data_IF_792400666684
#
_entry.id   IF_792400666684
#
_cell.length_a   1.000
_cell.length_b   1.000
_cell.length_c   1.000
_cell.angle_alpha   90.00
_cell.angle_beta   90.00
_cell.angle_gamma   90.00
#
_symmetry.space_group_name_H-M   'P 1'
#
loop_
_entity.id
_entity.type
_entity.pdbx_description
1 polymer ?
#
# COMPACT_ATOMS: atom_id res chain seq x y z
N UNK A 1 5.79 -23.42 13.78
CA UNK A 1 7.39 -22.79 13.95
C UNK A 1 6.44 -21.31 14.44
N UNK A 2 7.34 -21.23 15.75
CA UNK A 2 6.73 -20.32 16.47
C UNK A 2 7.48 -18.81 15.68
N UNK A 3 6.79 -18.15 16.20
CA UNK A 3 7.36 -16.70 15.36
C UNK A 3 8.80 -16.27 15.56
N UNK A 4 8.64 -16.75 17.00
CA UNK A 4 10.29 -16.78 17.91
C UNK A 4 11.05 -16.80 16.81
N UNK A 5 11.07 -18.40 16.64
CA UNK A 5 12.22 -19.14 15.49
C UNK A 5 12.22 -18.92 14.39
N UNK A 6 10.90 -18.08 13.04
CA UNK A 6 11.57 -17.72 12.24
C UNK A 6 12.33 -16.23 12.33
N UNK A 7 12.66 -15.56 13.03
CA UNK A 7 13.25 -14.46 13.59
C UNK A 7 14.93 -14.77 13.45
N UNK A 8 15.13 -16.29 14.18
CA UNK A 8 16.44 -16.26 14.15
C UNK A 8 17.46 -17.42 13.37
N UNK A 9 16.18 -17.48 11.92
CA UNK A 9 17.13 -17.70 10.84
C UNK A 9 17.80 -17.38 10.10
N UNK A 10 19.01 -17.70 9.40
CA UNK A 10 19.33 -17.10 9.02
C UNK A 10 19.50 -15.41 7.76
N UNK A 11 19.72 -14.88 8.00
CA UNK A 11 19.13 -13.82 7.11
C UNK A 11 20.34 -13.86 5.63
N UNK A 12 20.06 -14.47 4.49
CA UNK A 12 20.58 -13.99 3.14
C UNK A 12 20.87 -12.61 2.92
N UNK A 13 22.19 -12.35 3.22
CA UNK A 13 22.33 -10.59 2.81
C UNK A 13 22.17 -10.35 0.80
N UNK A 14 22.46 -11.27 0.54
CA UNK A 14 22.25 -11.17 -1.11
C UNK A 14 20.67 -11.87 -1.66
N UNK A 15 19.96 -11.62 -0.60
CA UNK A 15 18.48 -11.88 -0.97
C UNK A 15 17.69 -10.65 -0.48
N UNK A 16 18.39 -9.75 0.78
CA UNK A 16 17.65 -8.57 1.42
C UNK A 16 17.81 -7.28 0.51
N UNK A 17 19.17 -7.28 -0.70
CA UNK A 17 19.18 -6.06 -1.30
C UNK A 17 18.26 -5.95 -2.48
N UNK A 18 17.97 -7.28 -3.16
CA UNK A 18 16.75 -7.38 -3.95
C UNK A 18 15.37 -7.57 -3.84
N UNK A 19 15.00 -7.77 -2.56
CA UNK A 19 13.69 -7.73 -2.01
C UNK A 19 13.60 -6.46 -1.40
N UNK A 20 14.46 -5.82 -1.26
CA UNK A 20 14.29 -3.90 -0.71
C UNK A 20 14.35 -3.38 -2.18
N UNK A 21 14.78 -3.58 -3.24
CA UNK A 21 14.74 -2.73 -4.02
C UNK A 21 13.91 -3.03 -5.05
N UNK A 22 13.14 -3.92 -5.26
CA UNK A 22 12.00 -4.63 -6.23
C UNK A 22 10.90 -4.02 -5.01
N UNK A 23 10.77 -4.21 -3.71
CA UNK A 23 9.46 -3.55 -3.17
C UNK A 23 9.53 -1.94 -3.09
N UNK A 24 10.75 -1.56 -3.19
CA UNK A 24 10.79 0.03 -3.34
C UNK A 24 10.37 0.54 -4.89
N UNK A 25 10.77 -0.07 -5.55
CA UNK A 25 10.51 -0.05 -7.55
C UNK A 25 8.94 -0.18 -7.20
N UNK A 26 8.52 -1.15 -6.77
CA UNK A 26 6.90 -2.00 -6.90
C UNK A 26 6.14 -0.65 -6.40
N UNK A 27 6.51 -0.29 -5.05
CA UNK A 27 5.44 0.63 -4.43
C UNK A 27 5.51 1.85 -4.79
N UNK A 28 7.09 2.56 -5.60
CA UNK A 28 6.75 3.64 -6.75
C UNK A 28 5.62 3.23 -7.88
N UNK A 29 5.58 2.37 -8.67
CA UNK A 29 5.25 2.33 -9.76
C UNK A 29 4.05 1.84 -10.03
N UNK A 30 3.84 0.66 -8.82
CA UNK A 30 2.62 0.66 -8.71
C UNK A 30 1.52 1.48 -7.38
N UNK A 31 2.06 2.35 -7.24
CA UNK A 31 1.02 3.39 -6.68
C UNK A 31 1.03 3.87 -7.38
N UNK A 32 1.65 4.69 -8.42
CA UNK A 32 1.81 5.79 -9.01
C UNK A 32 0.48 5.50 -10.35
N UNK A 33 0.48 4.06 -10.96
CA UNK A 33 -0.42 3.22 -12.00
C UNK A 33 -1.96 3.31 -11.68
N UNK A 34 -1.63 2.90 -10.27
CA UNK A 34 -3.01 2.40 -9.05
C UNK A 34 -3.14 3.68 -9.20
N UNK A 35 -2.87 4.69 -8.42
CA UNK A 35 -3.37 5.89 -8.17
C UNK A 35 -4.20 6.45 -9.21
N UNK A 36 -3.45 6.30 -10.82
CA UNK A 36 -3.79 6.90 -11.91
C UNK A 36 -5.00 6.43 -11.83
N UNK A 37 -5.51 5.07 -11.86
CA UNK A 37 -6.43 4.15 -12.02
C UNK A 37 -7.74 4.79 -11.43
N UNK A 38 -7.02 4.51 -10.06
CA UNK A 38 -7.81 5.09 -9.13
C UNK A 38 -9.01 6.94 -9.26
N UNK A 39 -7.92 7.51 -9.64
CA UNK A 39 -8.43 8.88 -10.60
C UNK A 39 -9.26 8.78 -11.28
N UNK A 40 -9.23 8.11 -12.56
CA UNK A 40 -10.06 8.21 -13.75
C UNK A 40 -11.25 7.23 -13.42
N UNK A 41 -11.52 6.16 -12.11
CA UNK A 41 -12.64 5.40 -11.34
C UNK A 41 -13.49 6.75 -10.55
N UNK A 42 -12.92 7.27 -9.76
CA UNK A 42 -13.42 8.16 -8.92
C UNK A 42 -13.89 9.45 -9.81
N UNK A 43 -13.43 9.22 -10.96
CA UNK A 43 -14.37 10.38 -11.87
C UNK A 43 -15.43 10.19 -12.88
N UNK A 44 -15.51 8.69 -12.96
CA UNK A 44 -16.17 7.91 -13.64
C UNK A 44 -17.43 7.45 -12.65
N UNK A 45 -16.95 7.13 -11.71
CA UNK A 45 -18.14 5.71 -10.92
C UNK A 45 -17.77 6.70 -9.70
N UNK A 46 -19.62 6.66 -9.13
CA UNK A 46 -20.12 7.06 -8.30
C UNK A 46 -19.75 6.29 -6.95
N UNK A 47 -19.53 4.97 -7.71
CA UNK A 47 -19.12 4.00 -6.30
C UNK A 47 -17.74 4.17 -6.16
N UNK A 48 -16.98 4.12 -5.13
CA UNK A 48 -15.47 3.54 -4.60
C UNK A 48 -15.21 2.50 -4.57
N UNK A 49 -14.07 2.40 -5.37
CA UNK A 49 -13.78 1.12 -5.95
C UNK A 49 -12.16 0.75 -4.98
N UNK A 50 -12.07 1.13 -4.15
CA UNK A 50 -10.67 1.60 -3.57
C UNK A 50 -10.24 0.07 -3.11
N UNK A 51 -11.38 -0.74 -2.32
CA UNK A 51 -11.34 -2.06 -1.67
C UNK A 51 -10.27 -2.66 -3.04
N UNK A 52 -10.93 -2.96 -4.21
CA UNK A 52 -9.99 -3.41 -5.22
C UNK A 52 -8.92 -3.14 -5.84
N UNK A 53 -8.93 -1.86 -5.44
CA UNK A 53 -7.27 -1.27 -5.88
C UNK A 53 -6.27 -2.15 -4.84
N UNK A 54 -6.84 -1.88 -3.24
CA UNK A 54 -5.85 -2.52 -1.98
C UNK A 54 -6.03 -3.88 -2.37
N UNK A 55 -6.81 -4.93 -3.53
CA UNK A 55 -6.33 -5.82 -3.48
C UNK A 55 -5.35 -6.02 -4.41
N UNK A 56 -5.26 -5.36 -5.30
CA UNK A 56 -4.51 -5.44 -6.73
C UNK A 56 -3.43 -5.07 -6.25
N UNK A 57 -2.85 -3.93 -5.53
CA UNK A 57 -1.89 -3.61 -4.86
C UNK A 57 -1.05 -4.67 -3.74
N UNK A 58 -2.05 -5.26 -3.00
CA UNK A 58 -1.52 -6.17 -2.21
C UNK A 58 -0.88 -7.58 -2.95
N UNK A 59 -1.26 -7.57 -4.21
CA UNK A 59 -1.10 -9.02 -4.97
C UNK A 59 -0.14 -8.43 -5.97
N UNK A 60 0.51 -7.47 -6.14
CA UNK A 60 1.22 -7.25 -7.01
C UNK A 60 2.52 -6.82 -6.13
N UNK A 61 2.44 -6.75 -5.17
CA UNK A 61 3.88 -6.50 -4.12
C UNK A 61 4.00 -7.68 -3.28
N UNK A 62 2.95 -8.62 -3.08
CA UNK A 62 3.48 -9.97 -2.58
C UNK A 62 3.94 -11.07 -4.07
N UNK A 63 3.25 -10.75 -5.03
CA UNK A 63 3.89 -11.40 -5.94
C UNK A 63 5.94 -11.24 -6.18
N UNK A 64 5.70 -9.85 -6.51
CA UNK A 64 7.10 -9.27 -6.69
C UNK A 64 8.23 -9.59 -5.80
N UNK A 65 8.00 -9.20 -4.12
CA UNK A 65 8.88 -9.75 -3.51
C UNK A 65 8.90 -10.90 -3.43
N UNK A 66 8.17 -12.26 -3.21
CA UNK A 66 7.87 -13.58 -3.23
C UNK A 66 9.36 -14.24 -4.10
N UNK A 67 9.46 -13.24 -5.58
CA UNK A 67 10.17 -13.74 -6.85
C UNK A 67 11.56 -12.87 -6.67
N UNK A 68 11.58 -12.22 -5.39
CA UNK A 68 12.64 -11.62 -5.35
C UNK A 68 13.95 -12.38 -4.38
N UNK A 69 13.48 -13.47 -3.96
CA UNK A 69 14.71 -14.14 -2.64
C UNK A 69 14.21 -15.75 -3.14
N UNK A 70 15.29 -16.24 -3.43
CA UNK A 70 15.34 -18.14 -3.01
C UNK A 70 14.81 -18.43 -1.57
N UNK A 71 15.27 -17.66 -0.30
CA UNK A 71 15.29 -18.77 0.57
C UNK A 71 14.11 -17.80 1.46
N UNK A 72 13.24 -18.58 2.21
CA UNK A 72 12.00 -17.65 2.56
C UNK A 72 12.73 -17.39 4.26
N UNK A 73 12.57 -15.72 4.80
CA UNK A 73 13.09 -14.93 5.90
C UNK A 73 11.85 -14.54 6.18
N UNK A 74 11.20 -14.18 7.79
CA UNK A 74 9.94 -13.23 7.86
C UNK A 74 10.22 -12.12 7.81
N UNK A 75 11.74 -11.44 8.25
CA UNK A 75 11.81 -10.21 7.42
C UNK A 75 11.32 -9.68 6.22
N UNK A 76 11.42 -10.54 5.31
CA UNK A 76 11.18 -10.22 4.04
C UNK A 76 9.32 -9.68 3.74
N UNK A 77 8.60 -10.61 4.45
CA UNK A 77 6.79 -10.84 4.77
C UNK A 77 6.64 -9.18 5.46
N UNK A 78 7.93 -8.87 6.64
CA UNK A 78 7.25 -7.40 7.17
C UNK A 78 8.30 -6.26 6.10
N UNK A 79 8.91 -6.69 5.10
CA UNK A 79 9.08 -5.85 4.13
C UNK A 79 8.51 -5.57 2.97
N UNK A 80 7.99 -6.65 2.75
CA UNK A 80 6.48 -6.87 1.97
C UNK A 80 4.96 -6.09 2.64
N UNK A 81 4.63 -5.89 3.72
CA UNK A 81 3.48 -5.24 4.47
C UNK A 81 4.20 -3.78 4.09
N UNK A 82 5.67 -3.85 4.62
CA UNK A 82 5.54 -2.17 4.63
C UNK A 82 5.84 -1.85 3.12
N UNK A 83 5.98 -2.24 2.10
CA UNK A 83 6.12 -1.61 0.97
C UNK A 83 4.42 -1.03 0.18
N UNK A 84 4.28 -2.48 0.79
CA UNK A 84 2.22 -2.42 0.27
C UNK A 84 1.86 -1.12 1.38
N UNK A 85 2.05 -1.26 2.55
CA UNK A 85 1.93 0.51 3.31
C UNK A 85 1.99 1.40 2.63
N UNK A 86 3.56 1.55 2.08
CA UNK A 86 4.08 2.32 1.03
C UNK A 86 3.20 2.57 -0.14
N UNK A 87 2.90 1.81 -0.87
CA UNK A 87 1.99 1.71 -1.88
C UNK A 87 0.51 2.27 -1.79
N UNK A 88 0.00 2.14 -1.02
CA UNK A 88 -0.95 2.58 -0.42
C UNK A 88 -0.77 4.01 -0.37
N UNK A 89 -0.26 4.40 0.78
CA UNK A 89 0.33 5.82 0.42
C UNK A 89 0.60 7.04 -0.94
N UNK A 90 1.49 6.08 -2.14
CA UNK A 90 1.69 6.93 -3.28
C UNK A 90 0.69 6.90 -4.21
N UNK A 91 -0.51 5.56 -3.96
CA UNK A 91 -1.44 5.55 -4.53
C UNK A 91 -2.35 6.49 -4.43
N UNK A 92 -2.79 7.35 -3.50
CA UNK A 92 -3.92 8.04 -2.74
C UNK A 92 -2.88 9.65 -3.00
N UNK A 93 -1.86 9.81 -3.11
CA UNK A 93 -1.09 10.87 -2.89
C UNK A 93 -1.19 10.82 -4.56
N UNK A 94 -1.11 10.24 -5.47
CA UNK A 94 -1.25 10.52 -7.12
C UNK A 94 -1.97 10.76 -7.28
N UNK A 95 -3.45 10.07 -6.89
CA UNK A 95 -5.05 10.17 -7.03
C UNK A 95 -5.20 11.54 -6.72
N UNK A 96 -5.24 11.91 -5.31
CA UNK A 96 -5.10 13.34 -5.18
C UNK A 96 -4.67 14.53 -5.62
N UNK A 97 -3.12 14.16 -5.86
CA UNK A 97 -2.80 15.31 -6.78
C UNK A 97 -3.14 15.46 -8.63
N UNK A 98 -3.82 14.29 -8.81
CA UNK A 98 -4.10 14.27 -10.26
C UNK A 98 -5.38 14.84 -10.24
N UNK A 99 -6.37 14.74 -9.03
CA UNK A 99 -7.54 15.84 -8.85
C UNK A 99 -7.37 16.96 -8.89
N UNK A 100 -6.38 17.51 -8.08
CA UNK A 100 -6.71 18.97 -8.25
C UNK A 100 -5.88 19.54 -9.39
N UNK A 101 -4.60 18.83 -9.69
CA UNK A 101 -4.13 19.33 -11.21
C UNK A 101 -5.49 19.41 -12.45
N UNK A 102 -6.04 18.23 -12.31
CA UNK A 102 -7.09 18.44 -13.29
C UNK A 102 -8.05 20.12 -13.31
N UNK A 103 -8.14 20.45 -11.82
CA UNK A 103 -8.79 21.55 -11.74
C UNK A 103 -8.44 22.84 -11.51
N UNK A 104 -6.99 22.82 -11.81
CA UNK A 104 -6.34 24.12 -12.02
C UNK A 104 -5.55 24.23 -10.47
N UNK A 105 -5.28 23.06 -9.86
CA UNK A 105 -5.40 24.36 -8.08
C UNK A 105 -3.97 23.39 -7.71
N UNK A 106 -2.92 24.52 -8.20
CA UNK A 106 -1.32 24.36 -7.87
C UNK A 106 -0.60 25.06 -6.83
N UNK A 107 -1.10 24.78 -6.38
CA UNK A 107 -0.34 25.41 -4.49
C UNK A 107 0.33 24.48 -3.89
N UNK A 108 1.56 25.50 -3.50
CA UNK A 108 3.00 24.95 -2.95
C UNK A 108 2.25 24.14 -1.50
N UNK A 109 1.08 24.85 -1.14
CA UNK A 109 0.46 24.86 0.35
C UNK A 109 -0.27 22.99 0.17
N UNK A 110 -0.71 23.30 -0.89
CA UNK A 110 -1.54 21.96 -1.44
C UNK A 110 -0.54 20.49 -1.65
N UNK A 111 0.71 20.85 -1.94
CA UNK A 111 1.43 19.66 -2.21
C UNK A 111 2.03 19.48 -0.68
N UNK A 112 2.39 20.25 0.07
CA UNK A 112 2.66 19.96 1.61
C UNK A 112 1.66 19.38 2.63
N UNK A 113 0.68 19.29 2.19
CA UNK A 113 -0.46 18.79 2.46
C UNK A 113 -0.53 17.55 2.18
N UNK A 114 -0.96 17.35 0.99
CA UNK A 114 -0.80 16.08 0.18
C UNK A 114 0.39 15.39 1.00
N UNK A 115 1.72 15.88 1.07
CA UNK A 115 2.57 15.05 1.59
C UNK A 115 2.95 14.72 2.70
N UNK A 116 1.88 14.82 3.86
CA UNK A 116 1.36 14.31 5.32
C UNK A 116 0.98 12.75 5.11
N UNK A 117 1.71 11.70 5.81
CA UNK A 117 0.87 10.58 5.51
C UNK A 117 -0.64 10.54 6.35
N UNK A 118 -0.54 11.22 7.84
CA UNK A 118 -1.34 10.97 8.43
C UNK A 118 -3.09 11.01 7.96
N UNK A 119 -3.02 12.06 6.75
CA UNK A 119 -4.16 11.85 6.15
C UNK A 119 -5.29 10.74 5.36
N UNK A 120 -3.91 9.98 5.21
CA UNK A 120 -4.18 8.88 3.90
C UNK A 120 -4.77 7.61 5.11
N UNK A 121 -3.86 7.59 6.30
CA UNK A 121 -4.35 6.54 7.31
C UNK A 121 -5.39 6.95 8.68
N UNK A 122 -5.79 8.50 8.23
CA UNK A 122 -7.32 8.52 9.31
C UNK A 122 -8.16 7.38 9.19
N UNK A 123 -8.41 6.36 7.93
CA UNK A 123 -9.56 5.41 8.45
C UNK A 123 -9.36 4.51 8.89
N UNK A 124 -7.56 5.00 9.66
CA UNK A 124 -7.62 3.62 10.96
C UNK A 124 -7.61 4.55 12.52
N UNK A 125 -8.39 5.70 12.43
CA UNK A 125 -8.46 6.16 13.61
C UNK A 125 -9.48 6.55 14.20
N UNK A 126 -9.71 5.54 15.37
CA UNK A 126 -11.31 5.40 15.90
C UNK A 126 -11.86 6.78 16.82
N UNK A 127 -11.63 7.50 16.43
CA UNK A 127 -12.10 8.65 17.12
C UNK A 127 -12.36 9.33 16.17
N UNK A 128 -12.38 8.84 14.86
CA UNK A 128 -13.00 10.23 13.82
C UNK A 128 -14.28 9.98 13.83
N UNK A 129 -15.14 11.21 13.52
CA UNK A 129 -17.09 10.97 13.48
C UNK A 129 -16.90 10.14 12.41
N UNK A 130 -16.08 9.53 11.24
CA UNK A 130 -16.47 8.49 10.15
C UNK A 130 -16.19 7.49 10.42
N UNK A 131 -15.44 6.56 10.91
CA UNK A 131 -14.53 5.32 11.44
C UNK A 131 -15.46 4.26 11.70
N UNK A 132 -16.78 4.28 12.04
CA UNK A 132 -17.96 3.25 11.91
C UNK A 132 -19.15 3.33 10.74
N UNK A 133 -18.48 4.41 9.62
CA UNK A 133 -19.30 4.09 8.22
C UNK A 133 -18.73 3.05 7.66
N UNK A 134 -19.64 2.46 6.86
CA UNK A 134 -19.71 1.69 5.99
C UNK A 134 -18.49 1.16 5.32
N UNK A 135 -18.31 3.15 4.19
CA UNK A 135 -17.18 2.75 3.41
C UNK A 135 -15.66 2.59 4.44
N UNK A 136 -15.92 3.10 5.36
CA UNK A 136 -14.26 3.15 6.37
C UNK A 136 -13.96 1.50 6.58
N UNK A 137 -15.38 0.93 7.27
CA UNK A 137 -15.35 -0.33 7.50
C UNK A 137 -15.11 -1.34 6.42
N UNK A 138 -15.41 -1.17 5.12
CA UNK A 138 -14.80 -1.72 3.92
C UNK A 138 -13.39 -1.66 3.70
N UNK A 139 -12.76 -0.38 3.67
CA UNK A 139 -11.48 0.13 3.87
C UNK A 139 -11.00 -0.65 4.71
N UNK A 140 -11.18 -0.49 6.18
CA UNK A 140 -10.15 -1.22 6.90
C UNK A 140 -10.46 -2.53 7.09
N UNK A 141 -11.10 -3.00 6.39
CA UNK A 141 -11.45 -4.65 6.26
C UNK A 141 -10.46 -5.41 5.12
N UNK A 142 -10.49 -4.06 3.88
CA UNK A 142 -9.41 -4.85 2.84
C UNK A 142 -8.19 -4.56 2.97
N UNK A 143 -8.05 -3.36 3.37
CA UNK A 143 -6.39 -2.77 3.93
C UNK A 143 -5.91 -4.32 4.66
N UNK A 144 -6.42 -4.75 5.68
CA UNK A 144 -6.49 -5.85 6.63
C UNK A 144 -5.83 -6.99 5.84
N UNK A 145 -7.09 -7.37 5.01
CA UNK A 145 -7.27 -8.25 4.38
C UNK A 145 -5.92 -8.29 2.96
N UNK A 146 -5.59 -7.69 2.67
CA UNK A 146 -4.27 -6.85 1.74
C UNK A 146 -2.88 -6.97 2.76
N UNK A 147 -2.82 -6.91 3.32
CA UNK A 147 -1.71 -7.28 4.27
C UNK A 147 -1.17 -8.60 5.05
N UNK A 148 -2.22 -8.90 5.38
CA UNK A 148 -2.89 -10.44 5.71
C UNK A 148 -1.99 -11.34 4.31
N UNK A 149 -2.78 -10.65 3.23
CA UNK A 149 -2.21 -11.72 1.83
C UNK A 149 -1.07 -11.39 1.85
N UNK A 150 -0.39 -10.29 1.64
CA UNK A 150 0.93 -9.92 1.72
C UNK A 150 1.80 -10.98 2.52
N UNK A 151 1.48 -10.92 3.30
CA UNK A 151 2.23 -12.11 4.41
C UNK A 151 2.26 -13.31 4.39
N UNK A 152 0.99 -13.64 4.03
CA UNK A 152 0.86 -15.37 3.98
C UNK A 152 1.43 -15.90 2.57
N UNK A 153 1.27 -15.02 1.39
CA UNK A 153 1.74 -15.27 -0.36
C UNK A 153 3.25 -15.15 -0.24
N UNK A 154 4.01 -13.98 0.53
CA UNK A 154 5.42 -14.10 0.84
C UNK A 154 6.27 -15.19 1.73
N UNK A 155 5.31 -15.86 2.76
CA UNK A 155 5.49 -17.34 3.77
C UNK A 155 5.80 -18.41 2.90
#
# INVERSE_FOLDING_TARGET
MSFKSQFKMPIHKDDLMPVISTGFFTALTGGIIIGAIHLLLSLYSPISLNWILLFIASSMMAKRIRQSYQTYHILYAMIGIFFYILTYYIMNITSYMGFYFIRGISELALFQYLSNPLIYFQFLNPFTGYFLTVENLITLIFFFIGAVYTYRYIK
#
